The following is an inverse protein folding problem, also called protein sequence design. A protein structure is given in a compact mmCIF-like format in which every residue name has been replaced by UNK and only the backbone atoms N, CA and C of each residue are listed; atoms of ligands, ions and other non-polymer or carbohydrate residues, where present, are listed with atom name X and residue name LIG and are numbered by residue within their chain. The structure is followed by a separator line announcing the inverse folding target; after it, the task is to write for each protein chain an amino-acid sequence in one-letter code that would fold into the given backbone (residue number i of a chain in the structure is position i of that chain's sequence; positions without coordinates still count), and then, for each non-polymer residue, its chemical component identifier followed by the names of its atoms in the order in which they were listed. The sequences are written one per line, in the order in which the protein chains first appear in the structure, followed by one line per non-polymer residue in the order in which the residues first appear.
data_IF_495017815497
#
_entry.id   IF_495017815497
#
_cell.length_a   1.000
_cell.length_b   1.000
_cell.length_c   1.000
_cell.angle_alpha   90.00
_cell.angle_beta   90.00
_cell.angle_gamma   90.00
#
_symmetry.space_group_name_H-M   'P 1'
#
loop_
_entity.id
_entity.type
_entity.pdbx_description
1 polymer ?
#
# COMPACT_ATOMS: atom_id res chain seq x y z
N UNK A 1 -49.80 -74.08 -19.52
CA UNK A 1 -49.44 -72.78 -18.43
C UNK A 1 -48.44 -72.24 -17.86
N UNK A 2 -47.28 -72.01 -17.71
CA UNK A 2 -46.51 -71.89 -16.67
C UNK A 2 -47.07 -71.25 -15.81
N UNK A 3 -47.71 -70.57 -14.27
CA UNK A 3 -47.74 -69.87 -13.71
C UNK A 3 -46.77 -69.46 -13.17
N UNK A 4 -45.70 -68.29 -13.22
CA UNK A 4 -44.39 -67.94 -12.12
C UNK A 4 -45.07 -67.44 -11.27
N UNK A 5 -45.39 -68.07 -10.21
CA UNK A 5 -45.10 -67.61 -8.69
C UNK A 5 -43.72 -67.17 -8.75
N UNK A 6 -43.94 -65.65 -8.68
CA UNK A 6 -42.78 -64.98 -8.40
C UNK A 6 -42.70 -65.09 -7.02
N UNK A 7 -42.15 -65.64 -5.84
CA UNK A 7 -42.42 -65.87 -4.93
C UNK A 7 -42.61 -64.85 -3.79
N UNK A 8 -43.62 -64.66 -3.09
CA UNK A 8 -43.80 -63.21 -2.74
C UNK A 8 -43.03 -63.55 -1.16
N UNK A 9 -42.23 -64.28 -1.08
CA UNK A 9 -41.59 -64.72 0.20
C UNK A 9 -40.30 -64.28 0.15
N UNK A 10 -39.82 -63.20 -0.30
CA UNK A 10 -38.42 -63.17 -0.20
C UNK A 10 -38.74 -61.17 -0.45
N UNK A 11 -38.98 -60.60 0.18
CA UNK A 11 -39.25 -59.05 -0.74
C UNK A 11 -37.56 -58.50 -0.90
N UNK A 12 -36.50 -59.05 -0.38
CA UNK A 12 -35.38 -58.33 -0.53
C UNK A 12 -35.19 -59.29 -2.53
N UNK A 13 -35.55 -60.20 -2.76
CA UNK A 13 -35.45 -60.68 -4.23
C UNK A 13 -36.26 -60.16 -5.09
N UNK A 14 -36.95 -58.81 -4.69
CA UNK A 14 -37.94 -58.40 -5.66
C UNK A 14 -37.38 -56.81 -5.76
N UNK A 15 -35.73 -56.44 -5.32
CA UNK A 15 -35.44 -55.20 -5.50
C UNK A 15 -34.87 -55.27 -6.70
N UNK A 16 -35.06 -54.09 -7.44
CA UNK A 16 -34.14 -53.97 -8.76
C UNK A 16 -32.85 -53.53 -8.19
N UNK A 17 -32.03 -54.44 -8.73
CA UNK A 17 -30.77 -54.02 -8.40
C UNK A 17 -30.11 -53.03 -9.86
N UNK A 18 -29.18 -52.03 -9.93
CA UNK A 18 -28.88 -51.27 -10.76
C UNK A 18 -27.42 -52.06 -10.79
N UNK A 19 -26.57 -52.45 -12.12
CA UNK A 19 -25.83 -52.14 -12.38
C UNK A 19 -24.64 -51.70 -13.35
N UNK A 20 -23.40 -51.58 -12.66
CA UNK A 20 -22.44 -50.95 -13.61
C UNK A 20 -22.06 -52.00 -14.72
N UNK A 21 -20.53 -51.61 -15.48
CA UNK A 21 -19.65 -52.15 -16.75
C UNK A 21 -19.72 -53.42 -16.34
N UNK A 22 -19.09 -53.07 -14.68
CA UNK A 22 -18.33 -54.85 -14.36
C UNK A 22 -19.23 -55.96 -14.22
N UNK A 23 -20.63 -55.51 -13.90
CA UNK A 23 -21.91 -56.40 -12.95
C UNK A 23 -21.67 -56.89 -11.77
N UNK A 24 -21.53 -55.55 -11.27
CA UNK A 24 -21.57 -55.42 -10.05
C UNK A 24 -22.60 -54.60 -9.55
N UNK A 25 -23.75 -55.02 -8.78
CA UNK A 25 -24.32 -54.18 -8.28
C UNK A 25 -23.82 -52.69 -7.68
N UNK A 26 -24.59 -51.68 -7.57
CA UNK A 26 -24.19 -50.38 -7.11
C UNK A 26 -24.60 -50.34 -5.44
N UNK A 27 -23.77 -50.01 -4.60
CA UNK A 27 -24.27 -50.37 -3.48
C UNK A 27 -24.21 -48.82 -2.57
N UNK A 28 -25.23 -49.10 -1.70
CA UNK A 28 -25.47 -47.41 -0.63
C UNK A 28 -25.03 -48.09 0.76
N UNK A 29 -24.50 -46.85 1.33
CA UNK A 29 -24.52 -47.31 3.09
C UNK A 29 -25.80 -47.41 3.38
N UNK A 30 -25.75 -47.49 4.92
CA UNK A 30 -26.81 -47.91 5.90
C UNK A 30 -27.37 -46.33 5.92
N UNK A 31 -27.38 -45.22 5.18
CA UNK A 31 -28.15 -44.03 5.07
C UNK A 31 -28.97 -44.02 3.78
N UNK A 32 -28.54 -44.60 2.59
CA UNK A 32 -28.85 -44.82 1.49
C UNK A 32 -28.12 -44.21 0.44
N UNK A 33 -27.23 -43.72 0.63
CA UNK A 33 -25.59 -42.94 -0.41
C UNK A 33 -24.82 -43.94 -0.95
N UNK A 34 -25.05 -43.28 -1.97
CA UNK A 34 -24.11 -44.28 -3.29
C UNK A 34 -22.66 -43.81 -3.48
N UNK A 35 -21.37 -43.54 -2.76
CA UNK A 35 -19.96 -43.35 -2.51
C UNK A 35 -19.57 -43.71 -4.01
N UNK A 36 -19.24 -42.20 -4.74
CA UNK A 36 -18.52 -42.19 -6.10
C UNK A 36 -16.89 -41.93 -5.52
N UNK A 37 -16.19 -42.46 -6.45
CA UNK A 37 -15.08 -42.67 -6.24
C UNK A 37 -14.25 -42.10 -7.69
N UNK A 38 -13.88 -40.55 -7.86
CA UNK A 38 -13.53 -40.19 -9.17
C UNK A 38 -12.42 -39.71 -9.34
N UNK A 39 -11.58 -39.94 -10.65
CA UNK A 39 -9.88 -39.70 -10.42
C UNK A 39 -9.83 -38.35 -10.70
N UNK A 40 -11.04 -37.62 -11.09
CA UNK A 40 -11.02 -36.11 -11.30
C UNK A 40 -12.98 -35.92 -11.43
N UNK A 41 -13.20 -34.57 -10.38
CA UNK A 41 -14.00 -33.93 -10.69
C UNK A 41 -14.39 -33.21 -11.39
N UNK A 42 -14.91 -33.44 -13.12
CA UNK A 42 -15.40 -32.24 -13.90
C UNK A 42 -16.34 -31.46 -13.46
N UNK A 43 -16.35 -30.04 -13.38
CA UNK A 43 -17.20 -29.21 -12.93
C UNK A 43 -17.38 -28.25 -14.13
N UNK A 44 -18.81 -28.07 -14.93
CA UNK A 44 -18.78 -27.02 -15.83
C UNK A 44 -19.50 -25.97 -15.15
N UNK A 45 -18.97 -24.58 -14.84
CA UNK A 45 -19.56 -24.30 -14.27
C UNK A 45 -20.33 -22.96 -14.76
N UNK A 46 -21.47 -22.60 -14.03
CA UNK A 46 -22.72 -21.82 -14.63
C UNK A 46 -21.72 -20.15 -14.83
N UNK A 47 -22.39 -19.98 -15.53
CA UNK A 47 -21.63 -18.00 -16.18
C UNK A 47 -21.28 -17.06 -14.64
N UNK A 48 -22.42 -17.16 -14.01
CA UNK A 48 -22.26 -16.25 -12.95
C UNK A 48 -21.47 -16.40 -11.74
N UNK A 49 -20.81 -17.47 -12.15
CA UNK A 49 -19.53 -18.16 -10.90
C UNK A 49 -19.78 -19.60 -10.13
N UNK A 50 -18.64 -19.96 -9.59
CA UNK A 50 -18.49 -21.08 -8.91
C UNK A 50 -18.00 -21.07 -7.76
N UNK A 51 -18.56 -22.14 -6.65
CA UNK A 51 -18.42 -22.52 -5.23
C UNK A 51 -17.32 -23.77 -4.97
N UNK A 52 -16.66 -23.99 -4.71
CA UNK A 52 -16.03 -25.39 -4.41
C UNK A 52 -15.58 -25.50 -3.35
N UNK A 53 -15.54 -26.55 -2.51
CA UNK A 53 -14.08 -27.12 -1.31
C UNK A 53 -13.87 -28.26 -1.63
N UNK A 54 -12.60 -28.49 -1.94
CA UNK A 54 -11.76 -29.61 -2.18
C UNK A 54 -10.44 -30.22 -1.88
N UNK A 55 -9.61 -31.22 -1.78
CA UNK A 55 -8.62 -31.32 -1.60
C UNK A 55 -7.49 -31.70 -2.49
N UNK A 56 -8.48 -31.35 -3.78
CA UNK A 56 -7.71 -31.92 -5.32
C UNK A 56 -8.51 -30.84 -6.45
N UNK A 57 -7.80 -30.30 -7.17
CA UNK A 57 -9.01 -29.63 -8.07
C UNK A 57 -7.95 -29.04 -9.20
N UNK A 58 -8.76 -29.24 -10.50
CA UNK A 58 -8.67 -28.50 -11.41
C UNK A 58 -9.67 -28.03 -11.76
N UNK A 59 -9.81 -26.87 -12.03
CA UNK A 59 -10.81 -25.66 -12.44
C UNK A 59 -10.39 -25.21 -13.61
N UNK A 60 -11.79 -25.35 -14.57
CA UNK A 60 -11.64 -23.88 -15.70
C UNK A 60 -12.89 -23.52 -15.11
N UNK A 61 -12.62 -22.17 -14.80
CA UNK A 61 -13.45 -21.01 -14.34
C UNK A 61 -14.35 -20.07 -15.27
N UNK A 62 -15.60 -19.85 -14.50
CA UNK A 62 -15.93 -19.12 -15.26
C UNK A 62 -15.86 -17.84 -16.08
N UNK A 63 -16.43 -16.95 -16.79
CA UNK A 63 -15.74 -15.28 -17.45
C UNK A 63 -15.30 -14.43 -16.50
N UNK A 64 -16.82 -14.43 -15.49
CA UNK A 64 -16.99 -13.00 -14.30
C UNK A 64 -16.51 -13.24 -13.34
N UNK A 65 -15.77 -14.45 -12.79
CA UNK A 65 -14.71 -14.29 -11.42
C UNK A 65 -15.39 -15.77 -10.62
N UNK A 66 -13.96 -16.28 -9.93
CA UNK A 66 -14.41 -17.67 -8.97
C UNK A 66 -13.78 -17.00 -7.61
N UNK A 67 -14.31 -17.73 -6.96
CA UNK A 67 -13.70 -18.03 -5.37
C UNK A 67 -13.15 -19.50 -5.13
N UNK A 68 -12.01 -19.90 -4.64
CA UNK A 68 -11.58 -20.90 -4.05
C UNK A 68 -11.30 -21.40 -2.55
N UNK A 69 -11.59 -22.21 -2.02
CA UNK A 69 -11.46 -22.08 -0.61
C UNK A 69 -10.89 -23.69 -0.50
N UNK A 70 -9.40 -23.71 -0.51
CA UNK A 70 -8.66 -25.39 -1.00
C UNK A 70 -8.31 -25.59 0.13
N UNK A 71 -8.32 -27.25 0.84
CA UNK A 71 -7.61 -28.05 2.07
C UNK A 71 -6.46 -28.13 1.81
N UNK A 72 -5.20 -27.88 2.34
CA UNK A 72 -4.24 -28.56 2.74
C UNK A 72 -2.91 -28.74 1.20
N UNK A 73 -3.21 -28.96 0.42
CA UNK A 73 -2.17 -28.62 -0.54
C UNK A 73 -1.90 -28.85 -1.72
N UNK A 74 -1.17 -27.91 -2.24
CA UNK A 74 -1.05 -27.83 -3.89
C UNK A 74 -2.30 -27.27 -4.93
N UNK A 75 -2.40 -25.83 -4.79
CA UNK A 75 -3.36 -25.32 -5.73
C UNK A 75 -2.91 -24.80 -7.12
N UNK A 76 -3.34 -24.99 -8.29
CA UNK A 76 -3.21 -24.62 -9.43
C UNK A 76 -4.71 -24.20 -9.95
N UNK A 77 -4.87 -22.90 -10.56
CA UNK A 77 -5.85 -22.33 -11.23
C UNK A 77 -5.54 -21.60 -12.75
N UNK A 78 -6.22 -21.67 -13.68
CA UNK A 78 -6.52 -21.18 -14.57
C UNK A 78 -7.69 -20.14 -14.43
N UNK A 79 -7.32 -18.71 -14.19
CA UNK A 79 -8.04 -17.69 -13.90
C UNK A 79 -9.39 -16.76 -14.73
N UNK A 80 -10.26 -16.37 -14.10
CA UNK A 80 -11.45 -15.73 -14.98
C UNK A 80 -10.71 -14.59 -15.99
N UNK A 81 -11.26 -13.89 -16.35
CA UNK A 81 -11.65 -12.33 -16.71
C UNK A 81 -11.45 -11.26 -15.53
N UNK A 82 -12.79 -11.58 -14.60
CA UNK A 82 -13.34 -10.77 -14.09
C UNK A 82 -12.92 -10.90 -12.49
N UNK A 83 -12.09 -11.48 -12.22
CA UNK A 83 -11.40 -11.17 -11.21
C UNK A 83 -11.19 -13.00 -10.32
N UNK A 84 -10.37 -12.91 -9.45
CA UNK A 84 -9.70 -14.44 -9.00
C UNK A 84 -9.82 -13.86 -6.94
N UNK A 85 -10.68 -14.41 -6.61
CA UNK A 85 -10.29 -14.72 -4.81
C UNK A 85 -10.06 -15.85 -4.51
N UNK A 86 -8.81 -16.09 -3.72
CA UNK A 86 -8.52 -17.37 -3.32
C UNK A 86 -8.05 -17.63 -1.77
N UNK A 87 -8.46 -18.36 -0.86
CA UNK A 87 -8.01 -18.64 0.53
C UNK A 87 -6.89 -20.22 0.40
N UNK A 88 -5.63 -19.69 -0.23
CA UNK A 88 -4.87 -20.94 -0.37
C UNK A 88 -4.30 -21.91 1.07
N UNK A 89 -3.69 -23.03 0.35
CA UNK A 89 -3.36 -24.05 1.41
C UNK A 89 -2.03 -23.31 1.79
N UNK A 90 -1.87 -24.05 3.07
CA UNK A 90 -0.41 -23.42 3.79
C UNK A 90 1.19 -23.85 3.44
N UNK A 91 0.57 -25.14 1.95
CA UNK A 91 1.72 -25.79 0.71
C UNK A 91 2.05 -24.78 -0.11
N UNK A 92 1.92 -23.56 -0.14
CA UNK A 92 2.18 -22.85 -1.28
C UNK A 92 1.08 -22.42 -2.21
N UNK A 93 1.54 -21.18 -3.09
CA UNK A 93 0.11 -20.94 -4.10
C UNK A 93 1.10 -20.58 -5.43
N UNK A 94 0.68 -21.33 -6.80
CA UNK A 94 0.91 -20.91 -8.08
C UNK A 94 -0.63 -20.31 -8.79
N UNK A 95 -0.33 -18.74 -8.92
CA UNK A 95 -1.85 -18.23 -9.80
C UNK A 95 -0.76 -17.93 -10.96
N UNK A 96 -1.43 -17.93 -12.36
CA UNK A 96 -1.44 -16.79 -12.76
C UNK A 96 -2.39 -15.82 -12.69
N UNK A 97 -2.47 -14.41 -12.85
CA UNK A 97 -3.57 -13.67 -12.51
C UNK A 97 -4.45 -13.41 -13.29
N UNK A 98 -5.65 -13.38 -12.95
CA UNK A 98 -6.48 -12.25 -13.97
C UNK A 98 -6.27 -10.93 -14.34
N UNK A 99 -7.18 -10.59 -15.60
CA UNK A 99 -7.02 -9.40 -16.01
C UNK A 99 -7.25 -7.86 -15.01
N UNK A 100 -8.54 -8.34 -14.25
CA UNK A 100 -9.19 -7.40 -13.93
C UNK A 100 -8.83 -7.45 -11.99
N UNK A 101 -7.91 -8.53 -11.58
CA UNK A 101 -7.66 -8.16 -10.03
C UNK A 101 -7.88 -9.63 -9.33
N UNK A 102 -6.87 -9.37 -8.32
CA UNK A 102 -6.38 -10.65 -7.56
C UNK A 102 -6.18 -10.69 -5.91
N UNK A 103 -7.36 -11.45 -5.44
CA UNK A 103 -7.23 -11.10 -3.92
C UNK A 103 -6.65 -11.96 -3.12
N UNK A 104 -6.17 -12.70 -2.55
CA UNK A 104 -5.04 -13.63 -1.86
C UNK A 104 -5.33 -13.30 -0.42
N UNK A 105 -5.11 -14.36 0.63
CA UNK A 105 -4.72 -14.17 1.85
C UNK A 105 -3.58 -15.78 2.03
N UNK A 106 -2.46 -15.38 2.22
CA UNK A 106 -1.75 -16.55 2.37
C UNK A 106 -0.91 -16.54 3.59
N UNK A 107 -0.06 -17.89 3.63
CA UNK A 107 1.13 -17.62 4.92
C UNK A 107 2.66 -17.96 3.51
N UNK A 108 2.27 -17.80 2.48
CA UNK A 108 4.01 -17.55 2.02
C UNK A 108 3.40 -17.51 0.08
N UNK A 109 3.70 -16.78 -0.32
CA UNK A 109 3.18 -16.20 -1.77
C UNK A 109 4.96 -15.19 -2.77
N UNK A 110 4.32 -16.09 -3.58
CA UNK A 110 4.85 -15.32 -4.92
C UNK A 110 3.81 -15.12 -6.03
N UNK A 111 3.69 -13.49 -6.10
CA UNK A 111 2.61 -13.05 -7.01
C UNK A 111 3.03 -12.61 -8.61
N UNK A 112 2.56 -12.96 -9.75
CA UNK A 112 2.69 -12.61 -10.77
C UNK A 112 1.79 -11.46 -10.74
N UNK A 113 1.66 -10.19 -10.25
CA UNK A 113 0.21 -8.78 -10.03
C UNK A 113 -0.82 -8.82 -11.68
N UNK A 114 -1.96 -8.76 -11.05
CA UNK A 114 -2.61 -8.46 -12.52
C UNK A 114 -2.24 -7.17 -13.18
N UNK A 115 -3.29 -6.72 -13.98
CA UNK A 115 -3.00 -5.66 -14.71
C UNK A 115 -3.88 -4.17 -13.70
N UNK A 116 -5.20 -4.48 -13.34
CA UNK A 116 -5.98 -3.78 -12.86
C UNK A 116 -6.16 -3.28 -11.16
N UNK A 117 -5.52 -4.66 -10.41
CA UNK A 117 -4.81 -4.01 -9.39
C UNK A 117 -4.90 -5.15 -8.39
N UNK A 118 -4.18 -5.93 -7.15
CA UNK A 118 -3.93 -6.41 -6.38
C UNK A 118 -4.24 -6.19 -5.16
N UNK A 119 -4.58 -6.79 -4.40
CA UNK A 119 -5.00 -7.09 -2.57
C UNK A 119 -4.59 -7.92 -1.95
N UNK A 120 -3.44 -7.83 -0.97
CA UNK A 120 -2.83 -9.48 -0.55
C UNK A 120 -2.79 -9.41 0.86
N UNK A 121 -3.57 -10.12 1.96
CA UNK A 121 -3.14 -10.37 3.46
C UNK A 121 -2.31 -11.09 3.14
N UNK A 122 -0.96 -10.53 3.83
CA UNK A 122 -0.02 -11.60 3.81
C UNK A 122 0.09 -12.19 5.49
N UNK A 123 0.62 -13.21 6.11
CA UNK A 123 1.36 -14.18 7.39
C UNK A 123 2.45 -13.53 6.94
N UNK A 124 2.86 -13.38 8.50
CA UNK A 124 4.50 -13.62 9.27
C UNK A 124 5.38 -13.73 8.44
N UNK A 125 5.67 -14.72 7.52
CA UNK A 125 7.28 -15.17 6.68
C UNK A 125 7.76 -14.29 5.59
N UNK A 126 7.09 -13.45 5.23
CA UNK A 126 7.52 -12.52 3.91
C UNK A 126 6.53 -12.27 2.74
N UNK A 127 6.68 -11.21 2.12
CA UNK A 127 5.60 -11.04 0.72
C UNK A 127 6.98 -10.91 -0.17
N UNK A 128 6.47 -11.21 -0.95
CA UNK A 128 7.38 -11.07 -2.60
C UNK A 128 5.98 -10.64 -3.88
N UNK A 129 6.22 -9.41 -3.98
CA UNK A 129 5.28 -8.63 -5.08
C UNK A 129 5.92 -7.90 -6.72
N UNK A 130 5.44 -8.58 -7.46
CA UNK A 130 5.83 -6.79 -8.62
C UNK A 130 4.49 -6.69 -8.76
N UNK A 131 4.37 -5.72 -8.59
CA UNK A 131 3.20 -4.92 -8.47
C UNK A 131 2.74 -4.18 -9.76
N UNK A 132 1.24 -4.42 -9.79
CA UNK A 132 0.08 -4.19 -10.65
C UNK A 132 0.43 -2.07 -11.03
N UNK A 133 -0.04 -2.04 -12.29
CA UNK A 133 0.09 -0.38 -12.78
C UNK A 133 -1.35 -0.22 -12.66
N UNK A 134 -2.57 -0.91 -12.17
CA UNK A 134 -3.42 -0.03 -11.30
C UNK A 134 -3.62 -0.48 -9.67
N UNK A 135 -2.38 0.08 -9.07
CA UNK A 135 -1.91 0.32 -7.70
C UNK A 135 -2.08 -1.49 -6.87
N UNK A 136 -1.80 -1.63 -6.40
CA UNK A 136 -1.38 -1.86 -4.63
C UNK A 136 -1.38 -1.96 -3.13
N UNK A 137 -2.43 -2.63 -2.81
CA UNK A 137 -2.98 -2.67 -0.96
C UNK A 137 -2.31 -3.61 -0.82
N UNK A 138 -1.32 -3.82 0.48
CA UNK A 138 -0.57 -4.31 1.40
C UNK A 138 -1.00 -4.32 2.93
N UNK A 139 -1.81 -5.00 3.96
CA UNK A 139 -1.71 -4.95 5.01
C UNK A 139 -0.35 -5.56 5.36
N UNK A 140 0.48 -4.67 6.20
CA UNK A 140 1.93 -5.25 6.14
C UNK A 140 1.98 -6.47 7.36
N UNK A 141 3.08 -7.24 7.23
CA UNK A 141 3.20 -8.32 8.28
C UNK A 141 4.28 -8.06 9.16
N UNK A 142 3.92 -8.61 10.01
CA UNK A 142 4.89 -8.22 11.70
C UNK A 142 6.22 -7.86 11.49
N UNK A 143 6.90 -8.86 10.06
CA UNK A 143 8.25 -8.47 10.08
C UNK A 143 8.78 -7.61 9.30
N UNK A 144 7.68 -6.51 8.05
CA UNK A 144 7.99 -5.40 7.10
C UNK A 144 7.53 -6.40 6.02
N UNK A 145 7.23 -5.06 5.50
CA UNK A 145 7.64 -5.29 3.97
C UNK A 145 8.33 -5.00 2.63
N UNK A 146 8.66 -5.20 2.10
CA UNK A 146 9.59 -5.00 1.22
C UNK A 146 9.24 -4.63 0.01
N UNK A 147 9.13 -3.25 -0.61
CA UNK A 147 7.93 -3.32 -2.18
C UNK A 147 9.59 -2.58 -3.31
N UNK A 148 9.14 -3.33 -4.32
CA UNK A 148 10.47 -2.86 -5.43
C UNK A 148 9.42 -2.52 -6.75
N UNK A 149 8.91 -1.32 -6.61
CA UNK A 149 8.19 -1.05 -7.59
C UNK A 149 8.98 0.39 -8.49
N UNK A 150 9.23 0.17 -9.86
CA UNK A 150 9.88 0.94 -10.84
C UNK A 150 8.96 2.11 -10.79
N UNK A 151 7.72 2.18 -10.44
CA UNK A 151 6.83 3.23 -10.06
C UNK A 151 6.52 3.63 -8.57
N UNK A 152 6.76 3.01 -7.94
CA UNK A 152 6.94 3.88 -6.52
C UNK A 152 7.15 5.24 -6.36
N UNK A 153 6.79 6.41 -6.87
CA UNK A 153 7.05 7.71 -6.43
C UNK A 153 7.61 7.87 -5.18
N UNK A 154 8.13 7.58 -4.64
CA UNK A 154 8.50 9.00 -3.26
C UNK A 154 8.64 10.00 -4.19
N UNK A 155 7.05 10.44 -3.58
CA UNK A 155 7.46 12.05 -4.20
C UNK A 155 7.67 12.91 -3.32
N UNK A 156 9.13 12.94 -2.77
CA UNK A 156 9.23 13.97 -1.92
C UNK A 156 9.22 15.65 -2.84
N UNK A 157 8.30 15.73 -2.11
CA UNK A 157 7.56 17.23 -2.26
C UNK A 157 8.73 18.49 -1.69
N UNK A 158 9.11 19.14 -2.72
CA UNK A 158 9.74 20.40 -1.89
C UNK A 158 9.32 21.65 -2.03
N UNK A 159 9.24 22.22 -0.85
CA UNK A 159 9.28 23.90 -0.77
C UNK A 159 10.33 24.82 -1.21
N UNK A 160 9.50 26.03 -1.78
CA UNK A 160 10.57 26.91 -1.69
C UNK A 160 10.15 28.38 -2.07
N UNK A 161 9.97 29.32 -0.82
CA UNK A 161 9.24 30.52 -0.78
C UNK A 161 10.26 31.39 -0.60
N UNK A 162 10.23 32.35 -0.77
CA UNK A 162 10.92 33.42 -1.18
C UNK A 162 10.72 34.71 -0.32
N UNK A 163 11.05 35.78 0.44
CA UNK A 163 10.28 37.28 0.64
C UNK A 163 11.55 38.14 0.47
N UNK A 164 10.93 39.66 -0.05
CA UNK A 164 12.02 40.45 0.08
C UNK A 164 11.68 41.53 1.10
N UNK A 165 12.45 41.68 2.08
CA UNK A 165 12.15 42.77 3.40
C UNK A 165 13.26 44.09 3.22
N UNK A 166 12.61 44.85 2.23
CA UNK A 166 13.30 46.62 1.80
C UNK A 166 13.22 47.34 2.96
N UNK A 167 14.66 48.31 2.91
CA UNK A 167 14.14 49.37 3.58
C UNK A 167 14.49 49.21 4.86
N UNK A 168 14.99 48.92 5.75
CA UNK A 168 14.95 47.97 6.99
C UNK A 168 15.79 49.15 7.76
N UNK A 169 15.56 50.16 8.38
CA UNK A 169 16.42 50.95 9.13
C UNK A 169 16.05 50.50 10.57
N UNK A 170 15.76 49.87 11.05
CA UNK A 170 15.41 49.41 12.75
C UNK A 170 16.23 48.50 13.28
N UNK A 171 16.82 48.75 14.43
CA UNK A 171 18.20 48.49 15.32
C UNK A 171 17.17 47.44 15.75
N UNK A 172 15.91 47.49 16.61
CA UNK A 172 15.51 46.84 17.50
C UNK A 172 15.19 45.57 16.70
N UNK A 173 14.55 45.84 15.98
CA UNK A 173 14.59 44.36 14.98
C UNK A 173 13.25 43.67 15.21
N UNK A 174 12.82 42.97 14.07
CA UNK A 174 11.23 42.25 13.61
C UNK A 174 11.25 40.67 13.78
N UNK A 175 10.35 40.27 13.34
CA UNK A 175 10.26 39.36 13.07
C UNK A 175 9.94 39.00 11.01
N UNK A 176 10.31 38.48 10.42
CA UNK A 176 9.35 37.80 9.06
C UNK A 176 8.00 37.39 9.24
N UNK A 177 7.74 36.83 8.25
CA UNK A 177 6.51 35.67 7.75
C UNK A 177 6.90 34.27 8.54
N UNK A 178 5.62 33.99 9.53
CA UNK A 178 5.30 32.65 10.26
C UNK A 178 5.46 31.58 9.40
N UNK A 179 6.36 30.58 9.25
CA UNK A 179 6.55 29.56 8.54
C UNK A 179 5.61 28.23 9.39
N UNK A 180 4.96 28.03 8.82
CA UNK A 180 4.78 26.40 9.58
C UNK A 180 5.62 25.50 8.68
N UNK A 181 6.20 24.64 9.75
CA UNK A 181 7.41 23.62 9.30
C UNK A 181 7.05 21.83 9.88
N UNK A 182 5.67 22.18 9.99
CA UNK A 182 4.85 20.57 10.52
C UNK A 182 5.39 19.91 9.12
N UNK A 183 5.27 18.76 9.27
CA UNK A 183 5.28 17.96 8.24
C UNK A 183 6.49 18.38 7.01
N UNK A 184 7.77 18.79 7.47
CA UNK A 184 9.13 18.94 6.51
C UNK A 184 10.09 18.92 7.17
N UNK A 185 10.48 17.39 6.82
CA UNK A 185 11.54 16.38 7.15
C UNK A 185 12.77 17.18 7.31
N UNK A 186 13.58 18.12 6.48
CA UNK A 186 14.16 18.71 6.48
C UNK A 186 14.22 20.15 6.26
N UNK A 187 14.61 21.25 6.71
CA UNK A 187 14.50 22.51 6.09
C UNK A 187 15.39 23.76 6.13
N UNK A 188 15.58 24.58 5.59
CA UNK A 188 16.94 25.80 5.92
C UNK A 188 16.01 26.78 5.53
N UNK A 189 16.59 28.29 6.61
CA UNK A 189 16.53 29.72 5.64
C UNK A 189 18.17 29.95 5.31
N UNK A 190 17.45 30.53 3.93
CA UNK A 190 19.20 31.23 2.84
C UNK A 190 18.25 33.02 3.45
N UNK A 191 19.46 33.50 3.95
CA UNK A 191 18.90 35.08 4.00
C UNK A 191 20.05 35.33 3.42
N UNK A 192 19.89 36.25 2.26
CA UNK A 192 20.97 37.08 1.38
C UNK A 192 20.48 38.71 1.78
N UNK A 193 21.78 39.38 2.04
CA UNK A 193 21.64 40.62 2.13
C UNK A 193 21.93 41.47 0.56
N UNK A 194 20.84 41.58 0.20
CA UNK A 194 20.71 42.35 -1.38
C UNK A 194 20.83 44.19 -1.07
N UNK A 195 21.80 44.59 0.14
CA UNK A 195 21.47 45.85 0.02
C UNK A 195 22.42 46.99 -0.93
N UNK A 196 21.84 47.74 -1.46
CA UNK A 196 22.66 48.43 -2.06
C UNK A 196 23.22 49.78 -2.18
N UNK A 197 22.97 50.22 -0.56
CA UNK A 197 23.99 51.33 0.38
C UNK A 197 24.72 50.53 0.76
N UNK A 198 26.27 51.35 0.95
CA UNK A 198 27.56 50.75 1.65
C UNK A 198 27.48 50.78 3.40
N UNK A 199 27.73 49.68 3.89
CA UNK A 199 27.79 49.31 4.73
C UNK A 199 26.89 49.06 5.68
N UNK A 200 25.94 48.47 4.80
CA UNK A 200 24.09 48.45 5.50
C UNK A 200 24.25 46.90 5.43
N UNK A 201 24.72 46.97 7.08
CA UNK A 201 25.22 45.18 7.57
C UNK A 201 23.29 44.94 8.27
N UNK A 202 23.31 43.89 8.65
CA UNK A 202 22.04 42.82 9.20
C UNK A 202 22.32 42.19 10.12
N UNK A 203 21.54 42.12 11.15
CA UNK A 203 21.78 40.92 12.38
C UNK A 203 20.61 40.09 12.00
N UNK A 204 21.09 38.93 11.53
CA UNK A 204 20.01 37.96 11.79
C UNK A 204 20.01 36.83 12.88
N UNK A 205 18.98 36.15 13.32
CA UNK A 205 18.51 35.28 14.12
C UNK A 205 17.95 34.48 13.70
N UNK A 206 17.54 32.88 13.89
CA UNK A 206 16.24 32.12 13.07
C UNK A 206 15.30 31.78 15.04
N UNK A 207 14.22 32.14 14.84
CA UNK A 207 13.17 31.81 15.92
C UNK A 207 12.29 30.89 15.78
N UNK A 208 11.99 30.00 16.74
CA UNK A 208 11.15 29.08 16.54
C UNK A 208 10.09 29.16 17.49
N UNK A 209 8.74 28.70 17.68
CA UNK A 209 7.53 29.31 18.27
C UNK A 209 6.69 27.56 18.02
N UNK A 210 6.38 27.27 19.49
CA UNK A 210 4.88 26.30 19.06
C UNK A 210 3.61 26.99 19.13
N UNK A 211 3.46 28.31 19.02
CA UNK A 211 2.22 28.60 18.96
C UNK A 211 2.32 29.91 18.22
N UNK A 212 3.16 30.29 17.64
CA UNK A 212 3.68 31.52 16.40
C UNK A 212 3.75 33.24 17.34
N UNK A 213 3.45 33.46 18.47
CA UNK A 213 3.31 34.42 19.38
C UNK A 213 4.50 34.38 20.56
N UNK A 214 5.10 33.39 20.93
CA UNK A 214 6.07 33.37 21.66
C UNK A 214 6.81 32.71 21.02
N UNK A 215 8.22 33.57 21.22
CA UNK A 215 9.32 32.97 20.12
C UNK A 215 10.26 32.89 20.64
N UNK A 216 11.56 31.89 20.55
CA UNK A 216 12.64 31.32 21.14
C UNK A 216 13.71 31.53 20.04
N UNK A 217 14.77 32.44 20.17
CA UNK A 217 16.05 32.42 19.53
C UNK A 217 16.76 31.02 19.53
N UNK A 218 17.01 30.75 17.97
CA UNK A 218 17.72 29.11 17.97
C UNK A 218 18.66 28.93 17.35
N UNK A 219 18.73 29.66 16.12
CA UNK A 219 20.26 29.60 15.06
C UNK A 219 20.33 31.20 15.02
N UNK A 220 21.59 31.41 15.61
CA UNK A 220 22.37 32.79 15.50
C UNK A 220 22.48 33.67 16.76
N UNK A 221 22.95 34.88 16.93
CA UNK A 221 22.48 36.07 15.93
C UNK A 221 23.82 35.65 14.49
N UNK A 222 23.70 35.95 13.59
CA UNK A 222 24.64 36.26 13.05
C UNK A 222 24.39 37.82 11.68
N UNK A 223 25.72 38.59 11.94
CA UNK A 223 25.57 39.67 11.44
C UNK A 223 26.05 39.41 9.97
N UNK A 224 25.40 39.82 9.12
CA UNK A 224 25.43 39.44 7.28
C UNK A 224 25.53 41.40 7.05
N UNK A 225 27.15 41.08 5.96
CA UNK A 225 27.64 42.35 5.32
C UNK A 225 26.42 42.42 4.01
N UNK A 226 27.29 43.67 3.75
CA UNK A 226 26.30 44.17 2.00
C UNK A 226 26.71 43.09 1.62
N UNK A 227 25.73 42.71 0.57
CA UNK A 227 26.19 41.55 -1.01
C UNK A 227 26.79 39.92 -0.16
N UNK A 228 26.16 39.86 0.99
CA UNK A 228 26.70 38.11 1.86
C UNK A 228 25.32 37.89 1.96
N UNK A 229 25.67 36.62 2.10
CA UNK A 229 24.74 34.99 1.94
C UNK A 229 25.00 34.82 3.85
N UNK A 230 24.02 34.57 4.68
CA UNK A 230 23.85 33.26 5.49
C UNK A 230 22.92 32.04 4.98
N UNK A 231 23.40 31.19 6.16
CA UNK A 231 22.46 30.17 6.17
C UNK A 231 22.05 30.09 7.76
N UNK A 232 20.89 29.32 8.24
CA UNK A 232 20.21 29.08 9.41
C UNK A 232 19.22 27.95 9.45
N UNK A 233 20.03 26.71 10.14
CA UNK A 233 19.74 25.35 9.98
C UNK A 233 19.34 25.51 11.63
N UNK A 234 18.30 24.62 11.50
CA UNK A 234 17.47 24.20 13.65
C UNK A 234 17.94 22.83 13.77
N UNK A 235 18.48 23.18 14.77
CA UNK A 235 18.63 21.93 15.97
C UNK A 235 17.69 21.01 16.57
N UNK A 236 16.22 21.60 17.11
CA UNK A 236 15.02 21.24 17.41
C UNK A 236 13.68 22.31 16.89
N UNK A 237 12.62 21.41 16.75
CA UNK A 237 12.08 21.57 16.01
C UNK A 237 10.90 21.69 16.57
N UNK A 238 9.95 23.28 16.55
CA UNK A 238 8.57 23.55 16.92
C UNK A 238 7.79 23.57 15.57
N UNK A 239 6.43 24.34 15.91
CA UNK A 239 5.96 24.02 14.84
C UNK A 239 5.89 25.76 13.66
N UNK A 240 6.26 26.07 14.38
CA UNK A 240 6.16 27.64 13.76
C UNK A 240 8.13 28.01 13.69
N UNK A 241 8.69 28.42 12.55
CA UNK A 241 9.88 28.68 12.38
C UNK A 241 9.58 30.00 11.64
N UNK A 242 10.82 31.10 12.04
CA UNK A 242 10.77 32.60 11.12
C UNK A 242 12.23 32.85 11.31
N UNK A 243 12.36 34.47 10.49
CA UNK A 243 13.99 35.06 10.53
C UNK A 243 13.63 36.17 11.40
N UNK A 244 13.85 36.16 12.21
CA UNK A 244 14.23 37.48 12.92
C UNK A 244 15.18 39.03 12.58
N UNK A 245 15.14 39.73 12.24
CA UNK A 245 16.31 40.28 11.68
C UNK A 245 16.47 42.46 12.22
N UNK A 246 17.36 42.70 11.84
CA UNK A 246 17.56 44.33 12.03
C UNK A 246 18.52 44.49 11.69
N UNK A 247 18.51 46.01 11.51
CA UNK A 247 19.74 46.78 10.79
C UNK A 247 20.61 46.83 12.10
N UNK A 248 22.09 47.24 11.76
CA UNK A 248 23.30 47.47 12.54
C UNK A 248 23.31 48.52 12.86
N UNK A 249 22.62 49.73 11.75
CA UNK A 249 23.01 51.07 11.96
C UNK A 249 21.72 51.66 11.22
N UNK A 250 20.83 52.22 12.04
CA UNK A 250 20.03 53.12 11.43
C UNK A 250 20.03 54.07 10.03
N UNK A 251 21.67 54.01 9.67
CA UNK A 251 21.99 55.20 8.70
C UNK A 251 22.44 54.67 7.45
N UNK A 252 22.24 53.17 7.22
CA UNK A 252 22.27 52.54 6.26
C UNK A 252 21.06 51.72 5.67
N UNK A 253 20.21 51.53 4.89
CA UNK A 253 18.82 51.16 4.46
C UNK A 253 19.44 49.42 4.30
N UNK A 254 18.57 48.69 4.81
CA UNK A 254 19.09 46.84 4.58
C UNK A 254 17.83 46.94 3.73
N UNK A 255 18.24 45.86 2.78
CA UNK A 255 17.70 44.63 1.69
C UNK A 255 17.95 43.26 2.10
N UNK A 256 16.76 42.39 2.58
CA UNK A 256 17.04 40.87 2.93
C UNK A 256 16.00 40.59 1.29
N UNK A 257 16.56 39.34 1.01
CA UNK A 257 15.75 37.97 0.72
C UNK A 257 15.79 36.97 1.77
N UNK A 258 14.90 36.20 1.99
CA UNK A 258 14.81 35.34 2.52
C UNK A 258 14.60 34.40 1.77
N UNK A 259 15.02 32.85 2.11
CA UNK A 259 14.68 31.95 1.07
C UNK A 259 14.46 30.37 2.20
N UNK A 260 13.26 30.29 2.59
CA UNK A 260 12.70 28.87 3.09
C UNK A 260 12.86 27.75 2.37
N UNK A 261 13.37 26.96 2.37
CA UNK A 261 13.49 26.01 1.40
C UNK A 261 13.76 24.41 2.29
N UNK A 262 12.67 23.56 1.88
CA UNK A 262 12.46 21.91 2.78
C UNK A 262 12.19 21.26 1.99
N UNK A 263 12.06 20.04 2.41
CA UNK A 263 11.82 18.58 1.58
C UNK A 263 10.31 18.29 2.34
N UNK A 264 9.71 17.60 2.11
CA UNK A 264 8.52 17.13 2.45
C UNK A 264 7.94 15.72 2.47
#
# INVERSE_FOLDING_TARGET
MANFKIFQDNPDQAKVKIYGGNNTALNTDSSGNLTITSTGLAITSPLDGLAITSTGLAITSPTNGLTVTAAAEGLSITPPTGGLAITPPTGGLAITPPTDGLAITSTGLAITSPTNGLTVTAAAEGLSITPPTGGLAITPPTNGILITSPGLAIIGATTDVSATLANITDTAGSGDETYNVLGVETWTFGVVNASLEANAQALVTMQISPDGINWLDEAGPVTINQNSLTTLVSSIFLKYARVYYSAVNAASAVTLNVFFQGEL
#
